data_IF_176470519631
#
_entry.id   IF_176470519631
#
_cell.length_a   1.000
_cell.length_b   1.000
_cell.length_c   1.000
_cell.angle_alpha   90.00
_cell.angle_beta   90.00
_cell.angle_gamma   90.00
#
_symmetry.space_group_name_H-M   'P 1'
#
loop_
_entity.id
_entity.type
_entity.pdbx_description
1 polymer ?
#
# COMPACT_ATOMS: atom_id res chain seq x y z
N UNK A 1 53.89 20.16 -47.70
CA UNK A 1 53.10 19.41 -48.51
C UNK A 1 51.64 20.47 -48.18
N UNK A 2 50.76 20.82 -49.30
CA UNK A 2 49.84 21.73 -49.32
C UNK A 2 48.40 20.80 -49.64
N UNK A 3 47.28 21.13 -48.34
CA UNK A 3 46.27 20.28 -49.07
C UNK A 3 45.02 21.22 -48.86
N UNK A 4 44.53 21.48 -50.13
CA UNK A 4 43.70 22.27 -50.73
C UNK A 4 42.78 22.40 -49.84
N UNK A 5 41.58 23.47 -49.45
CA UNK A 5 40.15 23.88 -49.16
C UNK A 5 39.95 24.03 -50.09
N UNK A 6 38.85 22.87 -50.43
CA UNK A 6 37.72 22.72 -51.44
C UNK A 6 36.50 22.64 -50.78
N UNK A 7 35.57 24.29 -50.85
CA UNK A 7 34.14 24.52 -50.19
C UNK A 7 33.31 23.89 -51.38
N UNK A 8 32.61 22.78 -51.12
CA UNK A 8 31.41 22.45 -51.62
C UNK A 8 29.91 23.18 -51.22
N UNK A 9 29.41 23.81 -51.95
CA UNK A 9 28.43 24.59 -51.72
C UNK A 9 26.93 23.89 -51.76
N UNK A 10 26.29 23.83 -51.00
CA UNK A 10 24.71 23.53 -50.54
C UNK A 10 24.25 23.05 -51.91
N UNK A 11 22.84 22.03 -52.21
CA UNK A 11 21.66 22.41 -52.04
C UNK A 11 20.88 22.25 -50.80
N UNK A 12 20.72 23.09 -50.68
CA UNK A 12 19.72 22.99 -49.04
C UNK A 12 18.08 23.26 -49.68
N UNK A 13 17.58 21.82 -50.09
CA UNK A 13 16.65 20.65 -50.25
C UNK A 13 16.27 19.62 -51.15
N UNK A 14 15.95 18.59 -50.15
CA UNK A 14 15.43 17.47 -50.76
C UNK A 14 15.63 16.29 -50.75
N UNK A 15 15.38 16.23 -48.44
CA UNK A 15 14.65 15.24 -47.91
C UNK A 15 13.49 15.65 -46.93
N UNK A 16 12.43 15.86 -47.88
CA UNK A 16 11.07 16.32 -46.61
C UNK A 16 10.12 14.84 -47.53
N UNK A 17 11.20 13.35 -47.58
CA UNK A 17 9.89 12.76 -48.48
C UNK A 17 10.41 11.48 -47.47
N UNK A 18 10.56 11.33 -46.03
CA UNK A 18 10.53 9.87 -45.41
C UNK A 18 9.33 9.70 -44.81
N UNK A 19 8.20 9.80 -45.53
CA UNK A 19 6.96 9.80 -45.32
C UNK A 19 6.45 8.61 -44.19
N UNK A 20 5.51 9.36 -43.03
CA UNK A 20 4.99 8.65 -42.42
C UNK A 20 4.57 7.16 -42.42
N UNK A 21 5.11 6.45 -42.29
CA UNK A 21 5.26 4.65 -41.97
C UNK A 21 4.24 4.44 -40.79
N UNK A 22 2.96 4.81 -41.10
CA UNK A 22 1.73 4.57 -39.74
C UNK A 22 2.28 3.65 -38.82
N UNK A 23 1.80 4.47 -37.97
CA UNK A 23 1.93 3.29 -36.29
C UNK A 23 -0.15 3.73 -36.37
N UNK A 24 -0.07 2.34 -37.07
CA UNK A 24 -1.84 2.23 -37.05
C UNK A 24 -1.18 0.58 -36.30
N UNK A 25 -0.53 0.33 -34.62
CA UNK A 25 -1.06 -0.80 -34.04
C UNK A 25 -2.33 -0.70 -33.89
N UNK A 26 -3.16 -1.25 -35.02
CA UNK A 26 -4.41 -1.92 -34.55
C UNK A 26 -4.20 -3.14 -33.62
N UNK A 27 -4.84 -3.27 -32.37
CA UNK A 27 -5.19 -3.97 -31.26
C UNK A 27 -6.07 -4.89 -31.81
N UNK A 28 -5.57 -6.07 -32.51
CA UNK A 28 -6.80 -7.13 -32.99
C UNK A 28 -8.10 -7.55 -32.33
N UNK A 29 -7.74 -7.73 -31.00
CA UNK A 29 -7.66 -8.46 -29.57
C UNK A 29 -8.05 -7.61 -28.22
N UNK A 30 -8.92 -7.30 -27.92
CA UNK A 30 -9.49 -6.99 -26.29
C UNK A 30 -8.13 -7.56 -25.46
N UNK A 31 -7.78 -7.15 -24.54
CA UNK A 31 -6.71 -7.46 -23.97
C UNK A 31 -7.91 -8.04 -22.64
N UNK A 32 -7.32 -9.57 -22.60
CA UNK A 32 -8.49 -10.57 -22.04
C UNK A 32 -8.17 -10.23 -20.24
N UNK A 33 -8.91 -9.95 -19.48
CA UNK A 33 -8.97 -8.95 -17.85
C UNK A 33 -8.08 -10.09 -17.60
N UNK A 34 -7.25 -10.54 -16.45
CA UNK A 34 -6.25 -11.09 -15.65
C UNK A 34 -7.43 -11.45 -14.92
N UNK A 35 -7.70 -12.54 -14.18
CA UNK A 35 -8.74 -12.56 -13.17
C UNK A 35 -8.05 -12.38 -11.90
N UNK A 36 -8.74 -11.55 -11.39
CA UNK A 36 -8.79 -10.72 -9.83
C UNK A 36 -8.77 -11.62 -8.92
N UNK A 37 -7.65 -11.69 -7.90
CA UNK A 37 -7.71 -12.34 -6.96
C UNK A 37 -8.95 -12.11 -6.12
N UNK A 38 -9.67 -12.70 -5.23
CA UNK A 38 -10.81 -12.29 -4.20
C UNK A 38 -10.56 -13.16 -2.82
N UNK A 39 -10.09 -12.77 -2.19
CA UNK A 39 -10.08 -13.15 -0.54
C UNK A 39 -11.27 -14.03 0.10
N UNK A 40 -10.27 -14.61 0.71
CA UNK A 40 -11.88 -15.32 1.63
C UNK A 40 -11.31 -15.14 2.90
N UNK A 41 -11.84 -14.22 3.51
CA UNK A 41 -11.77 -13.87 5.02
C UNK A 41 -12.03 -14.49 5.50
N UNK A 42 -11.72 -14.72 7.08
CA UNK A 42 -12.26 -15.42 7.91
C UNK A 42 -11.72 -14.49 9.15
N UNK A 43 -11.88 -14.65 10.57
CA UNK A 43 -11.49 -14.30 12.00
C UNK A 43 -11.02 -15.09 12.08
N UNK A 44 -9.53 -14.66 12.81
CA UNK A 44 -8.88 -15.72 13.89
C UNK A 44 -9.25 -15.53 15.25
N UNK A 45 -8.09 -15.70 15.87
CA UNK A 45 -7.99 -16.00 17.45
C UNK A 45 -8.37 -14.64 18.33
N UNK A 46 -9.02 -14.84 19.02
CA UNK A 46 -9.40 -13.25 19.92
C UNK A 46 -8.71 -13.40 20.75
N UNK A 47 -7.83 -11.86 20.55
CA UNK A 47 -6.46 -11.25 21.05
C UNK A 47 -6.55 -10.29 21.78
N UNK A 48 -6.48 -10.24 22.88
CA UNK A 48 -6.31 -9.43 23.87
C UNK A 48 -5.12 -8.17 23.83
N UNK A 49 -5.87 -6.99 23.35
CA UNK A 49 -4.43 -5.94 22.66
C UNK A 49 -4.62 -4.49 23.63
N UNK A 50 -3.49 -4.47 23.62
CA UNK A 50 -3.12 -2.63 24.41
C UNK A 50 -2.54 -1.46 23.40
N UNK A 51 -3.44 -1.11 23.29
CA UNK A 51 -2.92 -0.10 22.30
C UNK A 51 -2.77 1.12 23.33
N UNK A 52 -1.59 1.59 22.79
CA UNK A 52 -0.69 3.43 23.20
C UNK A 52 -1.29 4.23 23.04
N UNK A 53 -1.55 5.58 23.77
CA UNK A 53 -2.15 6.37 23.05
C UNK A 53 -1.45 7.04 22.68
N UNK A 54 -0.32 6.95 21.58
CA UNK A 54 0.66 7.88 21.08
C UNK A 54 0.66 6.94 19.45
N UNK A 55 0.83 7.70 18.37
CA UNK A 55 0.76 6.99 17.05
C UNK A 55 2.06 7.49 16.50
N UNK A 56 2.83 6.63 15.83
CA UNK A 56 3.72 6.55 14.69
C UNK A 56 3.68 6.66 13.50
N UNK A 57 4.56 7.19 12.36
CA UNK A 57 4.91 6.42 10.99
C UNK A 57 4.89 5.17 11.14
N UNK A 58 3.83 4.50 10.16
CA UNK A 58 3.97 2.99 9.44
C UNK A 58 5.09 3.14 8.94
N UNK A 59 6.19 1.57 9.34
CA UNK A 59 6.83 1.42 7.94
C UNK A 59 6.18 0.89 6.41
N UNK A 60 5.60 1.99 6.05
CA UNK A 60 5.28 1.97 4.48
C UNK A 60 5.70 2.58 3.82
N UNK A 61 5.38 2.63 2.39
CA UNK A 61 5.82 3.24 1.14
C UNK A 61 4.72 4.88 1.28
N UNK A 62 4.17 4.22 1.63
CA UNK A 62 2.30 5.83 2.05
C UNK A 62 3.15 6.41 3.32
N UNK A 63 2.86 7.80 3.47
CA UNK A 63 2.71 8.20 4.73
C UNK A 63 1.37 8.29 5.98
N UNK A 64 1.18 6.65 6.08
CA UNK A 64 0.53 5.91 7.12
C UNK A 64 0.96 6.19 8.78
N UNK A 65 -0.43 6.29 9.58
CA UNK A 65 0.10 6.56 10.63
C UNK A 65 -0.63 5.36 11.01
N UNK A 66 -0.03 4.51 12.27
CA UNK A 66 -0.55 3.27 12.72
C UNK A 66 -0.17 3.88 14.67
N UNK A 67 -1.41 3.28 14.71
CA UNK A 67 -1.29 2.65 16.21
C UNK A 67 -0.37 1.57 17.15
N UNK A 68 0.21 2.03 17.64
CA UNK A 68 0.81 1.25 19.03
C UNK A 68 0.29 0.10 19.50
N UNK A 69 1.07 -0.50 19.42
CA UNK A 69 0.04 -1.83 20.19
C UNK A 69 1.19 -2.48 20.76
N UNK A 70 0.40 -3.42 22.14
CA UNK A 70 0.97 -4.31 22.80
C UNK A 70 0.14 -5.77 22.49
N UNK A 71 0.37 -7.16 22.76
CA UNK A 71 -0.72 -8.06 23.19
C UNK A 71 -0.55 -8.05 24.41
N UNK A 72 -1.36 -8.22 25.16
CA UNK A 72 -1.80 -8.60 26.61
C UNK A 72 -0.25 -9.63 27.54
N UNK A 73 0.11 -8.66 28.33
CA UNK A 73 1.31 -9.66 28.83
C UNK A 73 2.62 -9.96 28.08
N UNK A 74 2.41 -9.31 26.70
CA UNK A 74 4.09 -8.65 26.16
C UNK A 74 4.50 -7.70 26.61
N UNK A 75 5.90 -7.76 25.98
CA UNK A 75 6.81 -6.31 26.31
C UNK A 75 6.56 -5.90 24.36
N UNK A 76 6.61 -6.45 23.86
CA UNK A 76 6.45 -5.86 22.07
C UNK A 76 5.68 -5.62 21.47
N UNK A 77 6.04 -4.32 20.98
CA UNK A 77 5.54 -3.39 20.69
C UNK A 77 5.29 -3.32 18.82
N UNK A 78 3.97 -3.03 18.22
CA UNK A 78 4.08 -3.50 16.60
C UNK A 78 2.81 -2.59 16.80
N UNK A 79 3.37 -2.11 14.94
CA UNK A 79 2.23 -1.10 14.51
C UNK A 79 1.25 -1.98 13.53
N UNK A 80 -0.42 -0.72 14.01
CA UNK A 80 -1.21 -1.75 13.09
C UNK A 80 -1.94 -0.24 12.62
N UNK A 81 -2.06 -0.49 11.17
CA UNK A 81 -2.68 1.20 10.60
C UNK A 81 -3.75 1.75 11.20
N UNK A 82 -3.88 2.90 11.17
CA UNK A 82 -4.63 3.61 12.18
C UNK A 82 -5.99 3.22 11.99
N UNK A 83 -6.48 3.20 11.07
CA UNK A 83 -8.16 2.07 10.69
C UNK A 83 -8.30 1.24 10.49
N UNK A 84 -7.44 0.36 10.94
CA UNK A 84 -7.18 -1.36 10.19
C UNK A 84 -7.82 -2.15 11.24
N UNK A 85 -8.25 -1.28 12.41
CA UNK A 85 -8.85 -2.13 12.93
C UNK A 85 -10.64 -1.55 12.99
N UNK A 86 -11.36 -2.73 11.98
CA UNK A 86 -13.08 -2.38 12.21
C UNK A 86 -13.90 -2.41 13.57
N UNK A 87 -14.63 -1.26 13.24
CA UNK A 87 -15.48 -0.84 14.87
C UNK A 87 -14.39 -0.13 15.83
N UNK A 88 -13.23 0.12 15.16
CA UNK A 88 -12.76 0.73 16.20
C UNK A 88 -12.25 2.06 16.09
N UNK A 89 -12.32 3.03 16.83
CA UNK A 89 -12.29 4.30 16.69
C UNK A 89 -11.11 5.08 17.66
N UNK A 90 -9.98 4.58 17.68
CA UNK A 90 -9.31 5.60 19.14
C UNK A 90 -9.07 6.76 18.96
N UNK A 91 -9.04 7.31 19.46
CA UNK A 91 -8.43 8.67 20.48
C UNK A 91 -7.13 9.02 21.17
N UNK A 92 -6.53 10.07 20.20
CA UNK A 92 -5.38 10.26 20.84
C UNK A 92 -5.50 10.67 22.41
N UNK A 93 -4.11 10.31 22.58
CA UNK A 93 -3.95 10.45 24.44
C UNK A 93 -4.51 10.01 25.03
N UNK A 94 -5.73 8.25 24.70
CA UNK A 94 -6.32 7.78 25.10
C UNK A 94 -5.75 6.56 25.01
N UNK A 95 -5.54 5.27 26.11
CA UNK A 95 -4.78 3.87 26.35
C UNK A 95 -6.07 3.77 26.09
N UNK A 96 -6.28 2.22 25.61
CA UNK A 96 -6.93 0.90 25.42
C UNK A 96 -6.61 -0.18 25.70
N UNK A 97 -7.42 -1.13 25.86
CA UNK A 97 -7.21 -2.53 25.99
C UNK A 97 -8.67 -2.93 25.27
N UNK A 98 -8.15 -3.40 24.87
CA UNK A 98 -9.34 -4.30 23.38
C UNK A 98 -9.30 -5.69 23.49
N UNK A 99 -10.33 -6.52 23.16
CA UNK A 99 -10.44 -7.84 22.66
C UNK A 99 -10.73 -7.68 20.73
N UNK A 100 -9.65 -8.14 20.13
CA UNK A 100 -9.62 -8.01 18.74
C UNK A 100 -9.24 -9.33 17.71
N UNK A 101 -9.64 -9.93 16.60
CA UNK A 101 -9.48 -10.62 15.89
C UNK A 101 -8.63 -10.22 14.57
N UNK A 102 -7.71 -11.27 14.49
CA UNK A 102 -7.02 -10.39 13.44
C UNK A 102 -8.44 -11.27 12.10
N UNK A 103 -8.11 -10.34 10.55
CA UNK A 103 -8.62 -10.85 9.58
C UNK A 103 -7.65 -11.93 8.88
N UNK A 104 -7.67 -12.97 8.63
CA UNK A 104 -7.06 -14.32 7.87
C UNK A 104 -7.62 -14.57 6.45
N UNK A 105 -7.07 -14.40 5.35
CA UNK A 105 -7.47 -14.47 3.79
C UNK A 105 -7.76 -16.71 4.35
N UNK A 106 -8.19 -16.88 4.03
CA UNK A 106 -8.50 -18.87 4.02
C UNK A 106 -7.72 -19.23 2.51
N UNK A 107 -7.74 -18.52 2.04
CA UNK A 107 -6.58 -19.23 0.49
C UNK A 107 -5.21 -19.55 0.44
N UNK A 108 -4.76 -18.32 1.53
CA UNK A 108 -3.65 -18.26 1.34
C UNK A 108 -3.01 -18.75 2.77
N UNK A 109 -3.98 -18.47 4.16
CA UNK A 109 -3.84 -18.62 5.66
C UNK A 109 -2.61 -17.94 5.85
N UNK A 110 -2.97 -16.40 5.83
CA UNK A 110 -1.70 -15.29 5.51
C UNK A 110 -2.84 -14.30 6.59
N UNK A 111 -2.14 -13.71 7.47
CA UNK A 111 -3.16 -12.25 8.00
C UNK A 111 -3.42 -11.16 6.52
N UNK A 112 -4.46 -10.60 6.49
CA UNK A 112 -4.52 -9.53 5.44
C UNK A 112 -3.94 -8.09 6.49
N UNK A 113 -3.42 -8.14 7.14
CA UNK A 113 -3.59 -6.94 8.19
C UNK A 113 -4.06 -6.21 8.94
N UNK A 114 -5.67 -6.31 8.31
CA UNK A 114 -6.52 -6.11 8.74
C UNK A 114 -7.28 -6.88 10.39
N UNK A 115 -8.44 -6.27 11.45
CA UNK A 115 -9.03 -6.42 12.54
C UNK A 115 -10.11 -6.23 12.30
N UNK A 116 -10.40 -7.18 13.16
CA UNK A 116 -12.16 -6.84 14.01
C UNK A 116 -12.37 -6.22 14.79
N UNK A 117 -12.78 -5.50 15.50
CA UNK A 117 -12.87 -5.23 16.83
C UNK A 117 -14.22 -6.12 17.56
N UNK A 118 -13.73 -6.83 18.78
CA UNK A 118 -14.71 -7.84 19.19
C UNK A 118 -15.23 -6.90 20.63
N UNK A 119 -14.46 -6.47 21.28
CA UNK A 119 -14.68 -5.78 22.88
C UNK A 119 -13.62 -4.31 22.88
N UNK A 120 -14.51 -3.59 23.87
CA UNK A 120 -13.81 -2.87 24.66
C UNK A 120 -13.53 -2.47 26.16
N UNK A 121 -12.60 -3.11 26.83
CA UNK A 121 -12.23 -3.83 27.90
C UNK A 121 -12.04 -2.75 29.18
N UNK A 122 -11.43 -1.46 28.26
CA UNK A 122 -10.90 -0.47 29.29
C UNK A 122 -10.48 0.95 28.06
N UNK A 123 -11.39 2.25 28.43
CA UNK A 123 -10.32 3.32 28.15
C UNK A 123 -9.85 4.33 28.80
N UNK A 124 -9.11 4.60 28.78
CA UNK A 124 -7.98 5.58 29.59
C UNK A 124 -7.09 6.65 29.27
N UNK A 125 -7.76 8.35 29.65
CA UNK A 125 -6.96 9.04 28.77
C UNK A 125 -5.62 9.40 29.88
N UNK A 126 -4.68 9.65 29.09
CA UNK A 126 -3.45 9.95 29.84
C UNK A 126 -3.26 11.46 29.76
N UNK A 127 -2.91 11.73 30.69
CA UNK A 127 -2.64 13.03 31.69
C UNK A 127 -1.63 13.41 31.30
#
# INVERSE_FOLDING_TARGET
MKYNLTTFRLPLMAILAAATLGLSACQTTAPVPQPRYIPDIALGEAVALEILPTRTSCDSAAPMQCLQVQKAGSSEVFGIGYNDIKGFSPRTGVRYQIIARPEIDKNTNQATGEWQLDEILMQQPVR
#
